data_IF_946094098295
#
_entry.id   IF_946094098295
#
_cell.length_a   1.000
_cell.length_b   1.000
_cell.length_c   1.000
_cell.angle_alpha   90.00
_cell.angle_beta   90.00
_cell.angle_gamma   90.00
#
_symmetry.space_group_name_H-M   'P 1'
#
loop_
_entity.id
_entity.type
_entity.pdbx_description
1 polymer ?
#
# COMPACT_ATOMS: atom_id res chain seq x y z
N UNK A 1 17.52 -26.90 -12.89
CA UNK A 1 16.41 -28.04 -13.83
C UNK A 1 15.48 -26.35 -14.08
N UNK A 2 14.19 -26.73 -14.78
CA UNK A 2 13.71 -25.75 -15.33
C UNK A 2 11.84 -26.70 -15.14
N UNK A 3 10.99 -25.76 -15.53
CA UNK A 3 9.82 -26.15 -15.98
C UNK A 3 8.84 -25.16 -16.62
N UNK A 4 8.22 -26.06 -17.76
CA UNK A 4 7.96 -25.88 -18.85
C UNK A 4 5.71 -25.62 -18.29
N UNK A 5 5.37 -24.18 -18.23
CA UNK A 5 4.13 -24.42 -18.13
C UNK A 5 3.39 -23.49 -19.24
N UNK A 6 1.99 -24.16 -19.52
CA UNK A 6 1.23 -24.07 -20.75
C UNK A 6 0.14 -22.88 -19.76
N UNK A 7 -0.60 -22.33 -20.34
CA UNK A 7 -1.93 -22.22 -19.96
C UNK A 7 -3.29 -22.40 -20.88
N UNK A 8 -3.79 -22.94 -20.99
CA UNK A 8 -5.18 -23.07 -21.75
C UNK A 8 -6.05 -22.55 -21.87
N UNK A 9 -7.06 -22.02 -23.14
CA UNK A 9 -8.43 -21.85 -22.36
C UNK A 9 -9.30 -23.01 -22.31
N UNK A 10 -10.67 -22.58 -22.22
CA UNK A 10 -11.61 -23.55 -21.74
C UNK A 10 -11.65 -24.41 -23.07
N UNK A 11 -11.51 -24.29 -24.37
CA UNK A 11 -11.36 -25.25 -25.76
C UNK A 11 -9.87 -25.99 -25.66
N UNK A 12 -9.47 -26.14 -24.53
CA UNK A 12 -8.07 -26.38 -24.84
C UNK A 12 -6.67 -25.66 -25.55
N UNK A 13 -7.04 -24.70 -25.79
CA UNK A 13 -6.09 -23.55 -27.18
C UNK A 13 -5.34 -22.91 -25.77
N UNK A 14 -3.85 -22.98 -26.33
CA UNK A 14 -2.75 -22.63 -25.68
C UNK A 14 -3.10 -21.00 -25.88
N UNK A 15 -3.19 -20.46 -24.62
CA UNK A 15 -3.52 -19.10 -24.89
C UNK A 15 -1.52 -17.80 -24.22
N UNK A 16 -1.32 -18.87 -23.07
CA UNK A 16 0.40 -18.55 -22.91
C UNK A 16 1.38 -19.65 -22.85
N UNK A 17 2.52 -19.33 -22.99
CA UNK A 17 2.98 -20.51 -22.36
C UNK A 17 4.56 -19.64 -21.90
N UNK A 18 5.40 -20.26 -20.64
CA UNK A 18 6.50 -19.90 -20.32
C UNK A 18 7.72 -21.31 -19.86
N UNK A 19 8.69 -21.28 -19.93
CA UNK A 19 9.51 -21.64 -19.51
C UNK A 19 10.02 -21.07 -17.58
N UNK A 20 10.14 -21.71 -16.64
CA UNK A 20 10.62 -21.21 -15.19
C UNK A 20 11.99 -22.11 -15.25
N UNK A 21 12.26 -20.91 -14.20
CA UNK A 21 13.80 -21.34 -13.88
C UNK A 21 14.88 -20.64 -15.26
N UNK A 22 16.38 -21.18 -14.76
CA UNK A 22 16.52 -22.19 -13.85
C UNK A 22 16.53 -21.94 -12.23
N UNK A 23 15.97 -23.03 -11.61
CA UNK A 23 16.46 -22.47 -10.28
C UNK A 23 17.93 -22.97 -9.62
N UNK A 24 18.74 -22.20 -10.08
CA UNK A 24 20.36 -22.98 -9.65
C UNK A 24 20.65 -21.93 -8.45
N UNK A 25 21.77 -21.97 -7.69
CA UNK A 25 22.17 -21.26 -6.60
C UNK A 25 22.77 -20.10 -6.80
N UNK A 26 22.81 -19.25 -7.93
CA UNK A 26 22.77 -17.98 -8.32
C UNK A 26 21.34 -17.39 -8.54
N UNK A 27 20.45 -17.90 -9.29
CA UNK A 27 18.88 -17.33 -9.08
C UNK A 27 18.43 -17.14 -7.58
N UNK A 28 19.15 -18.08 -6.63
CA UNK A 28 18.21 -18.30 -5.93
C UNK A 28 18.96 -17.45 -4.51
N UNK A 29 20.45 -17.17 -4.65
CA UNK A 29 20.91 -15.97 -3.56
C UNK A 29 20.34 -14.71 -4.39
N UNK A 30 19.94 -14.49 -5.92
CA UNK A 30 19.34 -13.21 -6.52
C UNK A 30 18.29 -12.95 -5.54
N UNK A 31 17.36 -13.94 -5.44
CA UNK A 31 15.50 -13.65 -4.96
C UNK A 31 15.60 -13.61 -3.57
N UNK A 32 14.57 -12.27 -3.38
CA UNK A 32 13.42 -12.17 -4.22
C UNK A 32 14.07 -10.95 -4.80
N UNK A 33 15.12 -10.13 -4.34
CA UNK A 33 15.48 -8.55 -4.71
C UNK A 33 15.89 -8.31 -6.37
N UNK A 34 15.86 -9.10 -7.25
CA UNK A 34 16.70 -9.46 -8.33
C UNK A 34 15.61 -9.57 -9.00
N UNK A 35 14.80 -8.83 -9.72
CA UNK A 35 13.74 -8.50 -10.43
C UNK A 35 13.81 -9.79 -11.95
N UNK A 36 14.86 -9.59 -12.30
CA UNK A 36 14.88 -11.08 -13.90
C UNK A 36 15.28 -12.05 -12.97
N UNK A 37 15.66 -12.51 -11.46
CA UNK A 37 15.54 -13.66 -11.26
C UNK A 37 13.87 -13.86 -10.29
N UNK A 38 13.29 -12.85 -9.91
CA UNK A 38 11.54 -13.04 -9.68
C UNK A 38 11.43 -13.22 -10.56
N UNK A 39 11.46 -12.73 -11.99
CA UNK A 39 10.14 -12.95 -12.92
C UNK A 39 11.01 -14.21 -14.01
N UNK A 40 11.95 -15.09 -13.85
CA UNK A 40 12.15 -16.29 -14.45
C UNK A 40 11.74 -17.37 -13.41
N UNK A 41 10.97 -16.97 -12.23
CA UNK A 41 10.51 -18.21 -11.55
C UNK A 41 9.06 -17.91 -11.18
N UNK A 42 8.55 -16.96 -11.96
CA UNK A 42 7.17 -16.45 -12.11
C UNK A 42 6.21 -16.66 -13.73
N UNK A 43 5.29 -17.03 -13.52
CA UNK A 43 4.42 -16.79 -15.00
C UNK A 43 3.54 -16.37 -14.46
N UNK A 44 3.02 -15.02 -15.46
CA UNK A 44 1.61 -14.13 -15.20
C UNK A 44 1.30 -13.91 -16.72
N UNK A 45 0.17 -14.06 -16.58
CA UNK A 45 -0.96 -13.76 -17.78
C UNK A 45 -2.21 -13.19 -17.59
N UNK A 46 -2.33 -12.10 -18.22
CA UNK A 46 -3.69 -11.28 -17.73
C UNK A 46 -4.15 -11.37 -15.98
N UNK A 47 -5.23 -12.04 -15.79
CA UNK A 47 -5.47 -11.84 -14.13
C UNK A 47 -5.02 -13.55 -13.63
N UNK A 48 -4.33 -13.91 -14.19
CA UNK A 48 -3.37 -15.35 -13.81
C UNK A 48 -1.85 -15.50 -13.39
N UNK A 49 -1.71 -15.57 -12.08
CA UNK A 49 -0.07 -15.86 -11.52
C UNK A 49 -0.20 -17.36 -11.40
N UNK A 50 1.18 -18.01 -11.80
CA UNK A 50 1.76 -19.04 -10.99
C UNK A 50 3.30 -18.97 -10.76
N UNK A 51 3.57 -19.36 -9.63
CA UNK A 51 4.63 -18.92 -9.20
C UNK A 51 5.79 -20.36 -8.74
N UNK A 52 7.11 -20.83 -9.16
CA UNK A 52 7.20 -22.39 -9.26
C UNK A 52 8.00 -22.00 -7.08
N UNK A 53 7.33 -22.97 -6.49
CA UNK A 53 8.06 -22.90 -4.69
C UNK A 53 9.54 -23.00 -5.40
N UNK A 54 10.46 -21.69 -4.79
CA UNK A 54 11.16 -22.09 -4.80
C UNK A 54 12.26 -22.41 -3.61
N UNK A 55 11.52 -22.84 -2.35
CA UNK A 55 12.04 -23.74 -1.26
C UNK A 55 11.82 -25.22 -1.41
N UNK A 56 10.84 -26.00 -2.17
CA UNK A 56 10.65 -27.04 -2.83
C UNK A 56 10.32 -27.13 -3.98
N UNK A 57 10.75 -26.92 -5.08
CA UNK A 57 10.00 -26.61 -6.12
C UNK A 57 9.73 -27.95 -6.89
N UNK A 58 10.13 -29.33 -6.66
CA UNK A 58 9.74 -30.36 -7.08
C UNK A 58 9.39 -31.41 -6.00
N UNK A 59 8.58 -31.99 -6.58
CA UNK A 59 7.95 -33.41 -5.76
C UNK A 59 7.71 -34.09 -5.94
N UNK A 60 8.47 -35.69 -5.77
CA UNK A 60 7.76 -37.01 -6.84
C UNK A 60 7.76 -36.88 -8.40
N UNK A 61 8.82 -36.28 -8.81
CA UNK A 61 8.88 -35.74 -10.24
C UNK A 61 7.76 -34.58 -11.03
N UNK A 62 7.26 -33.99 -9.99
CA UNK A 62 6.77 -33.03 -10.25
C UNK A 62 6.52 -31.81 -9.74
N UNK A 63 6.50 -30.79 -10.53
CA UNK A 63 6.81 -29.33 -10.28
C UNK A 63 5.35 -28.78 -9.03
N UNK A 64 6.07 -27.97 -8.29
CA UNK A 64 5.36 -27.66 -6.86
C UNK A 64 5.21 -25.73 -7.24
N UNK A 65 3.77 -25.33 -7.96
CA UNK A 65 3.79 -24.36 -8.11
C UNK A 65 2.80 -23.53 -6.90
N UNK A 66 2.83 -21.90 -6.67
CA UNK A 66 1.66 -21.36 -6.46
C UNK A 66 0.60 -20.64 -7.96
N UNK A 67 -0.65 -20.78 -7.75
CA UNK A 67 -1.62 -20.23 -8.18
C UNK A 67 -2.46 -19.43 -7.69
N UNK A 68 -2.36 -18.15 -8.33
CA UNK A 68 -3.48 -17.13 -8.09
C UNK A 68 -3.92 -16.89 -9.41
N UNK A 69 -5.57 -16.59 -9.09
CA UNK A 69 -6.21 -16.33 -10.38
C UNK A 69 -7.43 -15.13 -9.70
N UNK A 70 -8.31 -14.75 -10.73
CA UNK A 70 -8.95 -13.67 -10.54
C UNK A 70 -7.82 -11.80 -10.22
N UNK A 71 -6.73 -11.88 -10.00
CA UNK A 71 -5.68 -10.80 -9.98
C UNK A 71 -6.37 -9.62 -10.79
N UNK A 72 -6.36 -8.72 -9.89
CA UNK A 72 -7.38 -7.41 -10.45
C UNK A 72 -5.59 -6.48 -10.79
N UNK A 73 -5.61 -6.60 -11.78
CA UNK A 73 -4.01 -5.38 -12.79
C UNK A 73 -4.92 -4.17 -12.08
N UNK A 74 -4.08 -3.41 -11.86
CA UNK A 74 -4.24 -1.74 -11.48
C UNK A 74 -2.86 -1.21 -11.73
N UNK A 75 -3.23 -0.14 -12.72
CA UNK A 75 -2.35 0.57 -13.62
C UNK A 75 -1.76 2.01 -12.57
N UNK A 76 -0.35 2.46 -12.11
CA UNK A 76 -0.35 2.83 -11.90
C UNK A 76 -0.56 4.75 -12.59
N UNK A 77 -0.87 5.45 -11.70
CA UNK A 77 -1.24 6.99 -11.90
C UNK A 77 -2.61 7.16 -13.00
N UNK A 78 -3.12 6.20 -12.89
CA UNK A 78 -4.82 5.94 -13.61
C UNK A 78 -6.01 5.83 -12.77
N UNK A 79 -7.22 6.33 -12.92
CA UNK A 79 -8.21 6.41 -12.31
C UNK A 79 -8.65 5.13 -11.23
N UNK A 80 -9.24 4.90 -9.83
CA UNK A 80 -9.37 3.87 -9.56
C UNK A 80 -10.65 3.42 -10.07
N UNK A 81 -10.66 1.85 -10.48
CA UNK A 81 -11.65 1.50 -11.55
C UNK A 81 -13.30 1.54 -10.73
N UNK A 82 -12.89 1.68 -9.87
CA UNK A 82 -14.61 1.77 -9.13
C UNK A 82 -14.76 3.37 -8.39
N UNK A 83 -13.84 4.13 -8.28
CA UNK A 83 -14.26 5.24 -7.91
C UNK A 83 -13.12 6.55 -9.10
N UNK A 84 -13.82 7.10 -9.83
CA UNK A 84 -12.16 7.72 -10.65
C UNK A 84 -11.53 8.89 -9.80
N UNK A 85 -12.73 9.29 -9.23
CA UNK A 85 -12.19 10.20 -8.04
C UNK A 85 -11.07 9.91 -7.41
N UNK A 86 -10.51 9.11 -7.70
CA UNK A 86 -9.19 8.22 -6.95
C UNK A 86 -7.98 8.04 -7.76
N UNK A 87 -6.68 8.10 -7.64
CA UNK A 87 -5.92 7.44 -8.43
C UNK A 87 -4.91 6.60 -7.96
N UNK A 88 -4.92 5.53 -8.88
CA UNK A 88 -3.82 4.36 -7.88
C UNK A 88 -2.66 4.66 -7.93
N UNK A 89 -2.17 4.81 -6.85
CA UNK A 89 -0.27 5.05 -6.29
C UNK A 89 -0.09 4.02 -5.67
N UNK A 90 0.81 3.35 -6.43
CA UNK A 90 1.82 2.18 -5.31
C UNK A 90 3.25 2.42 -4.88
N UNK A 91 2.97 2.85 -3.66
CA UNK A 91 4.08 3.01 -2.73
C UNK A 91 4.98 1.89 -2.77
N UNK A 92 6.42 1.78 -2.68
CA UNK A 92 7.36 1.36 -2.72
C UNK A 92 8.32 1.57 -1.25
N UNK A 93 8.39 0.48 -1.02
CA UNK A 93 9.23 0.19 0.39
C UNK A 93 10.79 1.01 -0.16
N UNK A 94 11.25 2.16 0.63
CA UNK A 94 12.42 3.12 0.07
C UNK A 94 13.69 2.31 0.64
N UNK A 95 13.45 1.19 1.10
CA UNK A 95 14.54 -0.05 1.65
C UNK A 95 14.84 -0.94 0.96
N UNK A 96 13.73 -1.59 0.62
CA UNK A 96 14.08 -2.74 -0.41
C UNK A 96 13.97 -2.47 -1.77
N UNK A 97 12.89 -1.09 -2.08
CA UNK A 97 12.43 -1.00 -3.69
C UNK A 97 11.44 -1.82 -3.99
N UNK A 98 10.93 -2.81 -2.85
CA UNK A 98 9.79 -3.57 -3.62
C UNK A 98 8.29 -2.76 -2.91
N UNK A 99 7.54 -3.73 -4.15
CA UNK A 99 6.08 -2.79 -3.90
C UNK A 99 5.63 -3.11 -2.45
N UNK A 100 5.41 -2.55 -2.10
CA UNK A 100 4.42 -2.33 -0.10
C UNK A 100 3.12 -2.39 -0.19
N UNK A 101 2.58 -1.24 -0.64
CA UNK A 101 1.15 -0.54 -0.53
C UNK A 101 0.60 -0.28 -1.84
N UNK A 102 -0.63 -0.60 -1.59
CA UNK A 102 -1.55 0.28 -2.99
C UNK A 102 -1.65 1.33 -2.30
N UNK A 103 -1.68 2.51 -2.86
CA UNK A 103 -2.66 3.83 -2.04
C UNK A 103 -3.53 4.10 -3.07
N UNK A 104 -4.45 4.98 -2.77
CA UNK A 104 -5.73 5.56 -3.38
C UNK A 104 -5.36 7.06 -2.83
N UNK A 105 -5.29 7.92 -3.71
CA UNK A 105 -4.70 9.34 -3.44
C UNK A 105 -5.66 9.77 -4.07
N UNK A 106 -5.85 10.87 -3.29
CA UNK A 106 -7.75 12.10 -3.97
C UNK A 106 -6.36 13.16 -4.87
N UNK A 107 -6.77 12.90 -5.96
CA UNK A 107 -5.78 14.29 -6.35
C UNK A 107 -6.17 15.83 -6.35
N UNK A 108 -7.37 15.89 -6.22
CA UNK A 108 -8.06 16.94 -5.65
C UNK A 108 -7.96 17.68 -4.23
N UNK A 109 -8.03 18.76 -3.52
CA UNK A 109 -8.21 18.96 -2.27
C UNK A 109 -9.89 18.78 -1.84
N UNK A 110 -10.02 18.43 -0.84
CA UNK A 110 -11.21 17.83 -0.20
C UNK A 110 -11.84 19.09 0.56
N UNK A 111 -12.54 19.89 0.23
CA UNK A 111 -13.39 21.04 1.20
C UNK A 111 -14.59 20.58 1.80
N UNK A 112 -14.69 20.48 2.95
CA UNK A 112 -15.32 20.12 4.11
C UNK A 112 -15.79 21.34 4.88
N UNK A 113 -17.15 21.92 5.00
CA UNK A 113 -17.66 22.85 5.61
C UNK A 113 -18.89 23.06 6.33
N UNK A 114 -19.65 23.35 7.23
CA UNK A 114 -21.00 23.49 7.62
C UNK A 114 -22.17 22.63 6.62
N UNK A 115 -22.55 23.06 5.35
CA UNK A 115 -23.43 22.63 4.58
C UNK A 115 -22.72 21.01 3.93
N UNK A 116 -21.42 20.63 4.12
CA UNK A 116 -20.96 19.80 3.49
C UNK A 116 -19.83 18.86 4.49
N UNK A 117 -19.96 18.34 5.91
CA UNK A 117 -19.68 18.09 6.82
C UNK A 117 -19.38 16.78 6.37
N UNK A 118 -19.21 15.95 5.24
CA UNK A 118 -19.38 14.65 5.46
C UNK A 118 -17.89 14.28 3.96
N UNK A 119 -17.62 13.25 3.98
CA UNK A 119 -16.64 13.07 2.84
C UNK A 119 -16.52 11.45 2.84
N UNK A 120 -17.40 11.13 1.30
CA UNK A 120 -16.99 9.72 1.13
C UNK A 120 -16.09 9.37 0.70
N UNK A 121 -14.91 8.17 1.28
CA UNK A 121 -14.37 7.85 0.97
C UNK A 121 -14.03 7.14 -0.32
N UNK A 122 -13.27 6.12 -1.27
CA UNK A 122 -13.19 5.59 -2.43
C UNK A 122 -14.21 3.93 -2.15
N UNK A 123 -14.85 4.15 -3.69
CA UNK A 123 -15.64 3.53 -3.87
C UNK A 123 -15.79 2.43 -3.97
N UNK A 124 -16.19 0.86 -3.07
CA UNK A 124 -16.23 -0.31 -3.36
C UNK A 124 -16.81 -0.51 -4.71
N UNK A 125 -16.57 -2.57 -5.41
CA UNK A 125 -17.50 -2.47 -6.66
C UNK A 125 -18.75 -2.21 -6.37
N UNK A 126 -19.43 -2.40 -5.27
CA UNK A 126 -21.00 -2.64 -4.99
C UNK A 126 -21.27 -0.89 -5.27
N UNK A 127 -20.59 0.15 -5.21
CA UNK A 127 -20.93 1.57 -5.41
C UNK A 127 -20.71 2.22 -4.35
N UNK A 128 -20.84 1.66 -3.02
CA UNK A 128 -20.40 2.00 -1.80
C UNK A 128 -19.14 2.76 -1.23
N UNK A 129 -19.30 3.64 -0.42
CA UNK A 129 -17.62 3.73 0.24
C UNK A 129 -17.72 3.20 1.20
N UNK A 130 -16.36 2.78 1.15
CA UNK A 130 -15.20 1.92 1.50
C UNK A 130 -15.56 2.37 3.36
N UNK A 131 -15.59 4.10 3.45
CA UNK A 131 -15.50 4.27 4.62
C UNK A 131 -16.00 6.10 4.53
N UNK A 132 -16.06 7.02 5.07
CA UNK A 132 -16.49 7.92 5.41
C UNK A 132 -15.78 9.30 6.31
N UNK A 133 -15.59 10.35 5.77
CA UNK A 133 -14.73 11.56 6.81
C UNK A 133 -16.01 12.11 7.31
N UNK A 134 -16.54 12.27 8.75
CA UNK A 134 -17.39 13.16 8.88
C UNK A 134 -16.72 14.28 10.00
N UNK A 135 -17.22 15.15 10.02
CA UNK A 135 -17.18 16.41 10.58
C UNK A 135 -18.45 16.53 11.72
N UNK A 136 -17.88 16.10 13.17
CA UNK A 136 -19.35 16.71 13.61
C UNK A 136 -19.34 18.12 14.39
N UNK A 137 -18.38 18.95 14.73
CA UNK A 137 -18.46 19.88 15.23
C UNK A 137 -17.36 21.04 14.86
N UNK A 138 -17.58 21.86 14.14
CA UNK A 138 -16.83 23.33 13.05
C UNK A 138 -17.75 24.71 13.48
N UNK A 139 -16.95 25.32 13.76
CA UNK A 139 -17.26 26.65 14.29
C UNK A 139 -17.33 27.64 13.37
N UNK A 140 -16.91 27.48 11.85
CA UNK A 140 -16.74 28.43 11.00
C UNK A 140 -15.18 28.40 10.58
N UNK A 141 -14.32 28.54 11.15
CA UNK A 141 -13.42 28.17 11.36
C UNK A 141 -11.84 27.28 11.59
N UNK A 142 -13.00 26.53 12.97
CA UNK A 142 -12.06 25.19 13.35
C UNK A 142 -12.79 23.85 13.51
N UNK A 143 -12.09 22.70 13.66
CA UNK A 143 -12.56 21.72 13.43
C UNK A 143 -12.60 21.33 15.06
N UNK A 144 -13.50 20.87 15.74
CA UNK A 144 -14.00 20.36 17.11
C UNK A 144 -13.34 19.10 17.47
N UNK A 145 -14.51 18.77 16.66
CA UNK A 145 -14.95 17.24 16.82
C UNK A 145 -14.95 16.94 15.09
N UNK A 146 -14.37 15.22 14.98
CA UNK A 146 -14.37 14.87 13.49
C UNK A 146 -14.20 13.49 13.95
N UNK A 147 -14.75 12.12 12.67
CA UNK A 147 -14.38 10.66 12.91
C UNK A 147 -14.58 10.39 11.86
N UNK A 148 -13.87 8.65 11.48
CA UNK A 148 -14.22 7.88 10.28
C UNK A 148 -14.93 6.98 10.90
N UNK A 149 -16.42 6.38 9.53
CA UNK A 149 -17.41 5.52 10.03
C UNK A 149 -17.11 4.31 8.55
N UNK A 150 -17.39 3.49 9.15
CA UNK A 150 -17.33 2.28 7.76
C UNK A 150 -18.92 1.88 8.02
N UNK A 151 -19.22 1.04 7.44
CA UNK A 151 -20.53 0.26 7.34
C UNK A 151 -19.78 -1.42 7.31
N UNK A 152 -19.73 -1.95 8.00
CA UNK A 152 -19.54 -3.55 8.70
C UNK A 152 -20.73 -4.42 9.14
N UNK A 153 -20.73 -4.98 7.71
CA UNK A 153 -22.47 -5.92 8.10
C UNK A 153 -23.39 -5.62 8.35
N UNK A 154 -23.81 -4.22 7.96
CA UNK A 154 -24.65 -3.69 7.71
C UNK A 154 -25.21 -2.77 9.24
N UNK A 155 -23.70 -2.47 9.93
CA UNK A 155 -23.59 -1.33 11.12
C UNK A 155 -22.22 -0.73 10.39
N UNK A 156 -23.21 0.57 11.56
CA UNK A 156 -22.10 1.93 11.04
C UNK A 156 -21.06 2.00 12.51
N UNK A 157 -19.62 1.52 12.00
CA UNK A 157 -19.02 1.27 13.40
C UNK A 157 -18.00 2.80 12.80
N UNK A 158 -17.93 3.37 14.07
CA UNK A 158 -17.20 4.65 13.83
C UNK A 158 -16.13 4.82 14.60
N UNK A 159 -15.14 5.51 14.83
CA UNK A 159 -13.89 5.73 15.67
C UNK A 159 -14.38 6.85 16.85
N UNK A 160 -13.75 6.70 17.49
CA UNK A 160 -13.71 7.91 18.64
C UNK A 160 -13.45 9.80 18.00
N UNK A 161 -13.48 10.74 18.53
CA UNK A 161 -13.32 11.91 18.38
C UNK A 161 -11.44 11.83 17.87
N UNK A 162 -11.11 12.02 16.73
CA UNK A 162 -9.97 12.10 16.10
C UNK A 162 -9.59 13.45 16.07
N UNK A 163 -10.48 14.59 16.55
CA UNK A 163 -9.78 15.99 16.94
C UNK A 163 -8.84 15.70 18.28
N UNK A 164 -7.88 15.70 17.93
CA UNK A 164 -7.15 15.69 19.37
C UNK A 164 -7.45 17.43 19.74
N UNK A 165 -7.00 18.36 19.22
CA UNK A 165 -6.86 19.93 19.24
C UNK A 165 -8.25 20.75 17.98
N UNK A 166 -8.21 21.83 18.28
CA UNK A 166 -9.21 22.31 17.31
C UNK A 166 -8.21 22.50 15.48
N UNK A 167 -8.66 22.39 15.02
CA UNK A 167 -7.61 22.56 13.48
C UNK A 167 -8.80 22.89 12.17
N UNK A 168 -7.88 23.47 11.20
CA UNK A 168 -8.85 24.14 9.80
C UNK A 168 -8.46 22.88 8.69
N UNK A 169 -7.82 21.97 8.99
CA UNK A 169 -7.70 21.19 8.20
C UNK A 169 -7.52 19.68 8.86
N UNK A 170 -7.49 18.75 7.84
CA UNK A 170 -7.73 16.89 8.06
C UNK A 170 -6.90 16.46 7.20
N UNK A 171 -5.68 15.66 7.56
CA UNK A 171 -5.01 14.65 6.87
C UNK A 171 -5.02 13.46 7.21
N UNK A 172 -5.84 12.46 6.47
CA UNK A 172 -6.24 11.34 7.26
C UNK A 172 -5.41 10.55 6.34
N UNK A 173 -5.37 9.10 6.58
CA UNK A 173 -4.48 7.99 6.66
C UNK A 173 -5.66 6.47 7.50
N UNK A 174 -5.66 5.92 6.07
CA UNK A 174 -6.88 5.01 6.93
C UNK A 174 -5.97 3.37 6.32
N UNK A 175 -6.15 2.10 6.66
CA UNK A 175 -5.82 1.25 6.37
C UNK A 175 -4.02 0.64 6.33
N UNK A 176 -3.45 1.33 7.03
CA UNK A 176 -2.08 1.31 6.67
C UNK A 176 -1.43 0.47 7.64
N UNK A 177 -0.59 -0.30 6.80
CA UNK A 177 0.12 -1.41 7.67
C UNK A 177 1.84 -1.54 8.01
N UNK A 178 2.10 -0.26 8.59
CA UNK A 178 3.39 0.51 9.25
C UNK A 178 4.45 0.90 8.28
N UNK A 179 4.64 1.37 7.29
CA UNK A 179 5.36 1.94 6.33
C UNK A 179 5.01 2.50 5.49
N UNK A 180 4.26 4.05 5.82
CA UNK A 180 4.13 5.11 4.65
C UNK A 180 4.68 6.06 4.49
N UNK A 181 6.36 5.47 3.71
CA UNK A 181 6.87 6.33 3.25
C UNK A 181 6.85 7.58 2.51
N UNK A 182 6.24 6.75 1.54
CA UNK A 182 5.83 8.02 0.08
C UNK A 182 4.66 9.43 0.32
N UNK A 183 3.90 8.68 1.39
CA UNK A 183 2.96 9.88 1.57
C UNK A 183 3.43 10.59 2.78
N UNK A 184 4.44 10.36 4.28
CA UNK A 184 5.11 11.33 4.88
C UNK A 184 6.27 12.34 3.77
N UNK A 185 6.41 11.81 2.85
CA UNK A 185 7.74 12.31 1.75
C UNK A 185 6.37 13.63 1.02
N UNK A 186 5.59 13.24 0.44
CA UNK A 186 4.89 14.14 0.05
C UNK A 186 3.97 15.19 0.25
N UNK A 187 3.34 14.78 1.32
CA UNK A 187 2.17 15.48 2.52
C UNK A 187 2.37 15.66 3.91
N UNK A 188 3.69 14.99 4.49
CA UNK A 188 4.04 15.51 6.05
C UNK A 188 5.32 16.48 5.88
N UNK A 189 6.17 15.98 5.25
CA UNK A 189 7.68 16.22 5.45
C UNK A 189 7.98 17.78 4.81
N UNK A 190 7.03 18.19 3.70
CA UNK A 190 6.91 19.60 3.52
C UNK A 190 5.90 20.43 4.75
N UNK A 191 5.71 19.85 5.85
CA UNK A 191 5.19 20.67 6.58
C UNK A 191 5.73 20.06 7.85
N UNK A 192 6.47 19.15 8.18
CA UNK A 192 7.60 18.73 9.30
C UNK A 192 8.49 18.64 8.68
N UNK A 193 10.00 19.52 9.18
CA UNK A 193 10.68 19.79 9.06
C UNK A 193 11.82 18.64 9.53
N UNK A 194 11.80 17.24 8.87
CA UNK A 194 12.08 16.00 9.14
C UNK A 194 13.58 15.94 8.04
N UNK A 195 14.63 16.22 8.61
CA UNK A 195 15.95 15.20 8.39
C UNK A 195 15.62 13.72 8.55
N UNK A 196 15.78 13.37 7.34
CA UNK A 196 16.42 11.77 7.62
C UNK A 196 17.54 11.44 8.39
N UNK A 197 17.42 11.17 9.47
CA UNK A 197 18.71 10.78 10.36
C UNK A 197 19.74 9.74 9.40
N UNK A 198 19.07 8.75 8.87
CA UNK A 198 19.75 7.81 8.00
C UNK A 198 20.41 8.14 7.05
N UNK A 199 19.64 8.83 6.29
CA UNK A 199 19.98 9.29 5.04
C UNK A 199 21.13 10.61 4.80
N UNK A 200 21.38 10.89 6.29
CA UNK A 200 22.86 11.80 6.09
C UNK A 200 23.43 11.52 7.39
N UNK A 201 23.49 10.28 7.98
CA UNK A 201 24.43 9.72 9.44
C UNK A 201 25.15 8.78 8.81
N UNK A 202 25.39 9.33 7.27
CA UNK A 202 26.54 8.51 6.89
C UNK A 202 27.86 9.55 7.98
N UNK A 203 28.50 8.87 8.99
CA UNK A 203 29.18 9.36 9.95
C UNK A 203 29.96 10.87 9.57
N UNK A 204 29.25 11.74 10.14
CA UNK A 204 29.95 12.96 10.51
C UNK A 204 30.12 13.42 11.63
N UNK A 205 31.03 14.23 12.42
CA UNK A 205 32.12 13.89 13.71
C UNK A 205 30.86 14.74 14.83
N UNK A 206 31.16 13.67 15.91
CA UNK A 206 30.07 13.52 17.01
C UNK A 206 30.54 14.95 17.88
N UNK A 207 29.71 15.64 17.42
CA UNK A 207 29.61 16.87 18.68
C UNK A 207 28.39 17.04 18.43
N UNK A 208 27.29 16.97 20.15
CA UNK A 208 26.06 17.03 20.19
C UNK A 208 25.80 18.84 20.28
N UNK A 209 25.09 18.98 19.31
CA UNK A 209 24.08 20.01 19.88
C UNK A 209 23.34 19.47 20.74
N UNK A 210 22.60 20.64 21.96
CA UNK A 210 21.38 20.17 22.54
C UNK A 210 20.66 21.19 22.02
N UNK A 211 19.05 20.44 21.32
CA UNK A 211 18.06 21.30 21.15
C UNK A 211 17.24 20.78 20.54
N UNK A 212 15.83 20.96 20.97
CA UNK A 212 14.70 19.67 20.59
C UNK A 212 14.09 19.43 19.50
N UNK A 213 13.49 18.11 19.50
CA UNK A 213 12.01 18.10 18.50
C UNK A 213 11.39 16.74 19.59
N UNK A 214 10.53 17.17 20.14
CA UNK A 214 9.93 16.19 20.34
C UNK A 214 8.51 15.51 19.28
N UNK A 215 9.09 14.22 19.22
CA UNK A 215 8.07 12.93 18.39
C UNK A 215 8.04 12.51 18.70
N UNK A 216 6.34 11.80 19.52
CA UNK A 216 5.83 10.97 19.58
C UNK A 216 6.54 9.54 19.87
N UNK A 217 6.78 9.30 21.22
CA UNK A 217 6.77 8.20 21.46
C UNK A 217 5.68 7.23 21.47
N UNK A 218 5.78 6.38 20.99
CA UNK A 218 5.21 4.67 21.02
C UNK A 218 6.25 3.73 21.63
N UNK A 219 5.67 2.80 22.34
CA UNK A 219 6.72 1.66 23.13
C UNK A 219 7.78 1.38 24.34
N UNK A 220 6.69 1.88 25.11
CA UNK A 220 6.89 0.81 26.32
C UNK A 220 5.90 -0.23 26.12
N UNK A 221 6.26 -1.51 26.16
CA UNK A 221 6.13 -2.82 26.61
C UNK A 221 7.09 -3.54 27.29
N UNK A 222 7.74 -3.66 28.63
CA UNK A 222 8.23 -4.94 28.74
C UNK A 222 8.25 -5.79 29.99
N UNK A 223 7.41 -6.92 29.23
CA UNK A 223 6.87 -7.78 29.88
C UNK A 223 5.84 -8.08 30.65
#
# INVERSE_FOLDING_TARGET
MTVSLVLKDGDGKTVASKVLGPLNREMVDLLPQYQVAARAVQFTHEDVQAELDVGKPFQENKARLYLFTEIHLLERDTPFEFDPRFMVRPDVCGHCYQFNEILLDNPEAIILDKNNPMYEGPKGKDGKPLFRIVIDDFDGEMIHAWHVETDYKGRIEKTDNLAFRPRNNIDVLVGVNGTIEGFLRLSMLSRLGFMESWRTSACGSTKKLSGAVNTGGSSHIRR
#
